data_IF_079253908382
#
_entry.id   IF_079253908382
#
_cell.length_a   1.000
_cell.length_b   1.000
_cell.length_c   1.000
_cell.angle_alpha   90.00
_cell.angle_beta   90.00
_cell.angle_gamma   90.00
#
_symmetry.space_group_name_H-M   'P 1'
#
loop_
_entity.id
_entity.type
_entity.pdbx_description
1 polymer ?
#
# COMPACT_ATOMS: atom_id res chain seq x y z
N UNK A 1 -9.69 -12.29 -13.07
CA UNK A 1 -8.21 -10.97 -13.50
C UNK A 1 -8.00 -10.04 -12.57
N UNK A 2 -6.93 -9.95 -12.50
CA UNK A 2 -6.42 -9.31 -11.31
C UNK A 2 -6.37 -7.01 -12.25
N UNK A 3 -6.36 -6.24 -11.23
CA UNK A 3 -6.24 -5.13 -12.07
C UNK A 3 -5.27 -4.54 -11.29
N UNK A 4 -4.10 -5.24 -11.50
CA UNK A 4 -2.25 -4.69 -11.61
C UNK A 4 -1.73 -4.27 -12.99
N UNK A 5 -2.48 -3.40 -13.45
CA UNK A 5 -1.77 -2.83 -14.37
C UNK A 5 -0.28 -2.50 -14.61
N UNK A 6 0.19 -1.88 -13.50
CA UNK A 6 1.50 -1.60 -13.31
C UNK A 6 2.71 -2.70 -13.61
N UNK A 7 2.28 -3.81 -13.51
CA UNK A 7 2.75 -5.28 -13.70
C UNK A 7 3.67 -5.29 -15.02
N UNK A 8 2.50 -4.74 -16.11
CA UNK A 8 3.28 -5.09 -17.30
C UNK A 8 3.64 -3.44 -18.38
N UNK A 9 3.83 -2.81 -17.54
CA UNK A 9 4.08 -1.38 -17.94
C UNK A 9 5.75 -1.66 -18.65
N UNK A 10 5.83 -0.24 -19.15
CA UNK A 10 7.94 -0.20 -20.06
C UNK A 10 8.09 -0.08 -18.61
N UNK A 11 8.31 0.65 -17.50
CA UNK A 11 8.85 0.31 -16.50
C UNK A 11 9.35 -0.90 -15.97
N UNK A 12 8.43 -1.91 -15.57
CA UNK A 12 8.48 -3.10 -15.16
C UNK A 12 9.32 -3.92 -15.91
N UNK A 13 9.24 -3.76 -17.50
CA UNK A 13 9.81 -4.57 -18.48
C UNK A 13 11.40 -4.32 -18.49
N UNK A 14 11.72 -2.98 -18.19
CA UNK A 14 13.06 -2.89 -18.22
C UNK A 14 13.55 -3.01 -16.63
N UNK A 15 13.02 -2.86 -15.67
CA UNK A 15 13.09 -3.43 -14.26
C UNK A 15 13.71 -5.06 -15.01
N UNK A 16 13.02 -5.87 -15.68
CA UNK A 16 12.96 -7.15 -15.69
C UNK A 16 14.14 -7.56 -16.33
N UNK A 17 14.50 -6.48 -17.72
CA UNK A 17 15.38 -6.61 -18.34
C UNK A 17 16.68 -6.27 -17.64
N UNK A 18 17.04 -5.03 -16.59
CA UNK A 18 18.09 -4.63 -15.76
C UNK A 18 18.40 -6.46 -15.09
N UNK A 19 17.33 -6.84 -14.20
CA UNK A 19 17.82 -7.73 -13.62
C UNK A 19 18.06 -8.82 -13.84
N UNK A 20 17.50 -9.68 -15.71
CA UNK A 20 18.36 -10.46 -16.36
C UNK A 20 19.47 -10.36 -16.40
N UNK A 21 19.97 -9.10 -16.59
CA UNK A 21 21.62 -8.35 -16.98
C UNK A 21 22.15 -8.56 -15.56
N UNK A 22 21.85 -8.99 -14.21
CA UNK A 22 22.47 -8.80 -13.22
C UNK A 22 22.77 -7.81 -12.80
N UNK A 23 22.12 -6.64 -13.03
CA UNK A 23 22.51 -5.05 -12.66
C UNK A 23 21.97 -4.97 -11.22
N UNK A 24 20.86 -5.50 -11.04
CA UNK A 24 20.29 -5.65 -9.66
C UNK A 24 20.49 -6.71 -8.61
N UNK A 25 21.72 -7.30 -8.77
CA UNK A 25 21.98 -8.72 -7.66
C UNK A 25 22.19 -7.67 -6.60
N UNK A 26 23.01 -6.83 -6.35
CA UNK A 26 23.55 -6.02 -4.77
C UNK A 26 22.63 -5.53 -4.27
N UNK A 27 20.76 -5.40 -4.90
CA UNK A 27 20.07 -4.73 -4.42
C UNK A 27 19.39 -5.05 -2.98
N UNK A 28 19.70 -4.47 -1.57
CA UNK A 28 19.54 -4.32 -0.18
C UNK A 28 18.22 -3.61 0.52
N UNK A 29 17.59 -3.20 -0.57
CA UNK A 29 17.17 -1.91 -0.18
C UNK A 29 16.07 -1.01 -1.24
N UNK A 30 14.84 -1.29 -0.93
CA UNK A 30 13.85 -0.77 -2.10
C UNK A 30 12.93 0.57 -1.29
N UNK A 31 12.83 1.53 -1.31
CA UNK A 31 11.87 2.83 -1.22
C UNK A 31 10.43 2.54 -2.01
N UNK A 32 9.11 2.18 -1.46
CA UNK A 32 7.92 2.12 -2.01
C UNK A 32 7.33 3.05 -1.28
N UNK A 33 6.69 4.50 -1.94
CA UNK A 33 5.97 5.30 -1.64
C UNK A 33 4.74 5.76 -2.13
N UNK A 34 3.82 6.02 -1.66
CA UNK A 34 2.00 7.18 -2.07
C UNK A 34 2.05 7.82 -0.95
N UNK A 35 1.72 9.33 -1.53
CA UNK A 35 1.78 10.73 -1.96
C UNK A 35 0.60 11.22 -2.71
N UNK A 36 -0.48 11.50 -2.01
CA UNK A 36 -1.04 11.75 -0.56
C UNK A 36 -1.17 10.38 -0.28
N UNK A 37 -1.82 10.51 1.12
CA UNK A 37 -2.61 9.28 1.27
C UNK A 37 -4.27 9.49 0.99
N UNK A 38 -4.48 8.67 0.02
CA UNK A 38 -6.28 8.83 0.04
C UNK A 38 -7.22 8.45 0.97
N UNK A 39 -8.24 8.36 0.94
CA UNK A 39 -9.14 8.55 2.18
C UNK A 39 -9.38 9.15 3.69
N UNK A 40 -9.91 10.10 3.89
CA UNK A 40 -9.75 10.83 4.97
C UNK A 40 -8.67 11.50 5.65
N UNK A 41 -7.83 12.01 4.45
CA UNK A 41 -6.31 12.83 4.13
C UNK A 41 -6.61 13.63 4.84
N UNK A 42 -7.19 14.51 5.68
CA UNK A 42 -7.43 15.60 6.17
C UNK A 42 -7.82 15.48 7.72
N UNK A 43 -6.92 15.90 8.64
CA UNK A 43 -7.14 15.91 9.69
C UNK A 43 -8.72 16.51 10.48
N UNK A 44 -9.28 17.02 9.50
CA UNK A 44 -10.66 17.76 10.09
C UNK A 44 -11.43 16.48 9.69
N UNK A 45 -10.96 15.19 8.68
CA UNK A 45 -12.56 14.26 8.06
C UNK A 45 -12.09 12.93 9.10
N UNK A 46 -10.94 13.12 9.54
CA UNK A 46 -11.04 12.10 10.85
C UNK A 46 -11.86 11.79 11.34
N UNK A 47 -11.94 10.22 11.73
CA UNK A 47 -12.98 10.02 12.75
C UNK A 47 -12.17 8.88 13.73
N UNK A 48 -13.02 8.77 14.56
CA UNK A 48 -12.42 7.96 15.39
C UNK A 48 -13.41 6.58 16.11
N UNK A 49 -14.69 6.62 15.76
CA UNK A 49 -16.00 6.21 15.87
C UNK A 49 -16.47 6.01 14.34
N UNK A 50 -17.34 4.64 14.50
CA UNK A 50 -17.86 4.47 13.45
C UNK A 50 -18.85 5.27 13.32
N UNK A 51 -19.13 5.66 11.52
CA UNK A 51 -20.36 6.70 11.30
C UNK A 51 -21.75 6.19 11.61
N UNK A 52 -22.21 7.49 11.79
CA UNK A 52 -23.67 7.27 12.25
C UNK A 52 -24.47 6.19 10.73
N UNK A 53 -25.45 5.36 11.49
CA UNK A 53 -26.47 4.43 10.44
C UNK A 53 -27.00 5.70 9.42
N UNK A 54 -27.46 5.25 8.46
CA UNK A 54 -27.88 5.90 7.40
C UNK A 54 -29.26 5.20 6.44
N UNK A 55 -29.99 5.41 6.25
CA UNK A 55 -31.13 4.70 4.86
C UNK A 55 -30.07 3.58 4.24
N UNK A 56 -30.41 2.88 4.07
CA UNK A 56 -29.91 1.86 2.63
C UNK A 56 -30.25 2.73 1.86
N UNK A 57 -29.54 3.13 0.30
CA UNK A 57 -29.98 3.54 -1.28
C UNK A 57 -30.55 1.92 -1.33
N UNK A 58 -32.26 2.24 -1.67
CA UNK A 58 -32.78 1.34 -3.11
C UNK A 58 -31.92 0.13 -4.09
N UNK A 59 -30.83 1.32 -4.42
CA UNK A 59 -30.74 0.54 -5.60
C UNK A 59 -29.23 -0.27 -4.85
N UNK A 60 -28.72 -0.29 -3.83
CA UNK A 60 -27.74 -1.25 -3.55
C UNK A 60 -28.03 -2.02 -2.68
N UNK A 61 -27.77 -3.32 -3.03
CA UNK A 61 -27.91 -4.62 -2.01
C UNK A 61 -26.17 -4.74 -1.33
N UNK A 62 -27.02 -3.90 -0.14
CA UNK A 62 -25.76 -4.09 0.87
C UNK A 62 -24.98 -5.10 1.84
N UNK A 63 -26.18 -6.12 1.45
CA UNK A 63 -26.02 -7.68 2.02
C UNK A 63 -24.55 -8.27 1.37
N UNK A 64 -24.52 -8.27 -0.19
CA UNK A 64 -24.03 -8.61 -1.42
C UNK A 64 -22.42 -7.51 -1.33
N UNK A 65 -22.81 -6.43 -1.27
CA UNK A 65 -21.88 -5.65 -0.68
C UNK A 65 -20.86 -5.45 0.43
N UNK A 66 -21.11 -6.35 1.40
CA UNK A 66 -20.60 -6.27 2.85
C UNK A 66 -19.72 -7.63 2.24
N UNK A 67 -20.22 -9.09 1.48
CA UNK A 67 -19.65 -10.28 1.68
C UNK A 67 -19.51 -10.87 2.72
N UNK A 68 -18.29 -11.02 2.97
CA UNK A 68 -17.96 -12.07 4.15
C UNK A 68 -17.59 -10.90 5.37
N UNK A 69 -17.66 -9.64 4.95
CA UNK A 69 -17.27 -8.93 5.94
C UNK A 69 -18.68 -8.53 7.47
N UNK A 70 -18.38 -8.51 8.43
CA UNK A 70 -19.40 -8.32 9.59
C UNK A 70 -20.32 -6.89 9.21
N UNK A 71 -21.23 -6.99 8.58
CA UNK A 71 -22.25 -6.11 8.59
C UNK A 71 -22.02 -4.86 9.70
N UNK A 72 -21.89 -3.45 8.90
CA UNK A 72 -22.26 -2.45 10.13
C UNK A 72 -23.61 -1.90 9.38
N UNK A 73 -23.88 -0.92 10.34
CA UNK A 73 -25.13 -0.39 10.11
C UNK A 73 -24.58 0.59 8.64
N UNK A 74 -25.63 0.91 7.70
CA UNK A 74 -24.56 1.42 6.75
C UNK A 74 -24.81 2.94 7.08
N UNK A 75 -23.57 3.14 6.32
CA UNK A 75 -23.56 5.10 6.00
C UNK A 75 -23.14 5.07 4.71
N UNK A 76 -23.16 6.38 4.03
CA UNK A 76 -22.73 7.10 2.75
C UNK A 76 -20.81 6.82 2.66
N UNK A 77 -20.48 7.06 4.14
CA UNK A 77 -19.26 6.43 4.61
C UNK A 77 -18.06 5.77 4.04
N UNK A 78 -19.00 4.72 3.68
CA UNK A 78 -18.36 3.38 3.68
C UNK A 78 -18.85 3.41 1.65
N UNK A 79 -19.33 3.74 1.60
CA UNK A 79 -20.02 3.49 -0.11
C UNK A 79 -19.86 4.61 -1.13
N UNK A 80 -19.01 5.29 -2.42
CA UNK A 80 -18.30 3.91 -3.10
C UNK A 80 -16.86 3.87 -2.62
N UNK A 81 -16.40 4.54 -2.18
CA UNK A 81 -15.17 4.99 -2.40
C UNK A 81 -14.12 4.40 -0.69
N UNK A 82 -14.47 5.02 0.17
CA UNK A 82 -13.95 5.09 1.66
C UNK A 82 -13.90 4.16 2.50
N UNK A 83 -14.53 3.32 1.90
CA UNK A 83 -14.61 1.98 2.59
C UNK A 83 -13.05 1.12 3.08
N UNK A 84 -11.99 1.46 1.95
CA UNK A 84 -10.71 1.44 2.01
C UNK A 84 -10.45 1.84 3.15
N UNK A 85 -10.33 2.66 4.28
CA UNK A 85 -9.87 2.99 5.22
C UNK A 85 -10.22 2.50 5.97
N UNK A 86 -11.23 1.42 6.63
CA UNK A 86 -11.60 1.31 7.87
C UNK A 86 -11.28 -0.11 7.39
N UNK A 87 -10.81 -0.73 9.35
CA UNK A 87 -10.29 -2.19 9.23
C UNK A 87 -11.36 -2.97 8.84
N UNK A 88 -12.77 -2.99 8.81
CA UNK A 88 -13.48 -3.83 8.79
C UNK A 88 -13.57 -3.84 7.23
N UNK A 89 -13.82 -3.09 6.11
CA UNK A 89 -13.62 -3.30 4.97
C UNK A 89 -12.08 -3.60 4.03
N UNK A 90 -11.46 -2.75 4.82
CA UNK A 90 -10.41 -2.56 3.52
C UNK A 90 -9.19 -2.57 4.38
N UNK A 91 -8.17 -2.42 3.67
CA UNK A 91 -6.86 -2.89 3.39
C UNK A 91 -5.81 -1.71 4.16
N UNK A 92 -6.15 -0.87 4.53
CA UNK A 92 -5.77 0.65 3.93
C UNK A 92 -4.82 0.63 2.59
N UNK A 93 -3.94 2.05 2.94
CA UNK A 93 -3.04 2.65 2.16
C UNK A 93 -1.85 1.66 1.95
N UNK A 94 -1.36 0.42 2.59
CA UNK A 94 -0.50 -0.32 2.04
C UNK A 94 -0.83 -1.80 1.04
N UNK A 95 -2.12 -1.93 1.79
CA UNK A 95 -3.39 -3.02 1.31
C UNK A 95 -3.65 -3.02 0.08
N UNK A 96 -4.06 -1.64 -0.60
CA UNK A 96 -4.49 -0.78 -1.48
C UNK A 96 -3.35 -0.71 -3.03
N UNK A 97 -2.54 0.18 -2.80
CA UNK A 97 -1.61 0.17 -3.29
C UNK A 97 -0.41 -0.39 -3.71
N UNK A 98 0.06 -1.08 -2.21
CA UNK A 98 1.44 -1.79 -1.82
C UNK A 98 1.30 -2.62 -3.42
N UNK A 99 -0.07 -3.12 -3.51
CA UNK A 99 0.34 -4.52 -4.74
C UNK A 99 0.65 -3.37 -6.00
N UNK A 100 0.53 -2.36 -5.95
CA UNK A 100 0.42 -1.29 -7.20
C UNK A 100 2.04 -1.27 -7.47
N UNK A 101 2.52 -0.87 -6.44
CA UNK A 101 3.89 -0.01 -6.14
C UNK A 101 5.29 -1.35 -5.71
N UNK A 102 4.66 -2.14 -4.89
CA UNK A 102 5.78 -3.39 -4.41
C UNK A 102 6.03 -4.16 -5.69
N UNK A 103 5.27 -5.06 -6.12
CA UNK A 103 4.62 -5.99 -6.87
C UNK A 103 6.19 -6.49 -8.03
N UNK A 104 6.27 -5.65 -9.00
CA UNK A 104 7.33 -6.15 -9.64
C UNK A 104 8.50 -5.96 -9.12
N UNK A 105 9.37 -5.19 -8.10
CA UNK A 105 10.22 -5.40 -7.36
C UNK A 105 10.05 -7.19 -6.44
N UNK A 106 9.05 -6.81 -5.64
CA UNK A 106 9.13 -7.87 -5.33
C UNK A 106 9.31 -9.61 -5.98
N UNK A 107 8.20 -9.82 -7.02
CA UNK A 107 8.64 -10.62 -8.15
C UNK A 107 9.81 -10.52 -8.86
N UNK A 108 10.73 -9.53 -9.28
CA UNK A 108 11.81 -10.09 -10.33
C UNK A 108 12.91 -10.07 -9.39
N UNK A 109 13.13 -9.53 -8.43
CA UNK A 109 13.96 -9.42 -7.26
C UNK A 109 13.68 -11.18 -6.43
N UNK A 110 12.75 -11.73 -6.47
CA UNK A 110 12.37 -12.63 -6.21
C UNK A 110 12.85 -12.39 -4.16
N UNK A 111 11.61 -11.68 -3.58
CA UNK A 111 12.17 -11.46 -2.23
C UNK A 111 11.44 -12.65 -1.48
N UNK A 112 10.32 -13.57 -1.89
CA UNK A 112 9.66 -14.52 -0.69
C UNK A 112 8.80 -13.83 0.02
N UNK A 113 8.64 -14.03 1.14
CA UNK A 113 8.42 -14.03 2.84
C UNK A 113 9.05 -13.13 3.43
N UNK A 114 8.44 -11.84 4.12
CA UNK A 114 9.21 -11.43 5.10
C UNK A 114 9.43 -12.21 5.88
N UNK A 115 10.46 -11.93 7.04
CA UNK A 115 10.51 -12.69 8.32
C UNK A 115 10.51 -11.70 9.18
N UNK A 116 10.40 -10.54 9.00
CA UNK A 116 9.97 -9.36 9.92
C UNK A 116 9.02 -8.09 9.31
N UNK A 117 7.90 -7.68 9.84
CA UNK A 117 7.37 -6.41 9.97
C UNK A 117 7.55 -5.79 10.55
N UNK A 118 7.90 -4.85 10.67
CA UNK A 118 7.94 -3.55 11.51
C UNK A 118 7.25 -1.86 11.14
N UNK A 119 6.16 -1.81 12.13
CA UNK A 119 5.90 -0.55 11.67
C UNK A 119 7.16 0.41 13.01
N UNK A 120 7.66 1.50 11.59
CA UNK A 120 8.29 2.59 12.25
C UNK A 120 7.56 3.76 12.78
N UNK A 121 6.49 3.99 12.15
CA UNK A 121 5.78 5.17 12.45
C UNK A 121 4.40 4.80 11.52
N UNK A 122 3.25 5.37 13.00
CA UNK A 122 1.62 5.11 12.18
C UNK A 122 1.28 6.20 13.02
N UNK A 123 1.04 7.36 12.03
CA UNK A 123 0.43 8.43 12.78
C UNK A 123 -1.16 8.55 12.69
N UNK A 124 -2.00 8.96 13.65
CA UNK A 124 -2.98 9.45 13.64
C UNK A 124 -4.02 8.18 13.15
N UNK A 125 -3.18 6.96 14.23
CA UNK A 125 -4.21 5.71 13.98
C UNK A 125 -5.45 5.56 14.96
N UNK A 126 -6.31 4.52 14.66
CA UNK A 126 -7.35 4.70 15.99
C UNK A 126 -7.64 3.20 15.27
N UNK A 127 -8.81 2.58 16.60
CA UNK A 127 -9.46 1.39 16.34
C UNK A 127 -10.45 0.94 14.85
N UNK A 128 -10.96 2.24 14.46
CA UNK A 128 -11.98 2.24 13.01
C UNK A 128 -11.42 2.37 11.78
N UNK A 129 -10.46 3.08 11.89
CA UNK A 129 -9.77 3.28 10.41
C UNK A 129 -8.01 3.26 10.58
N UNK A 130 -7.76 2.89 9.12
CA UNK A 130 -5.59 2.93 8.97
C UNK A 130 -5.45 4.30 9.58
N UNK A 131 -3.86 4.35 9.65
CA UNK A 131 -3.26 5.31 9.36
C UNK A 131 -3.51 6.73 8.49
N UNK A 132 -3.03 7.60 9.13
CA UNK A 132 -3.32 8.86 7.95
C UNK A 132 -1.82 8.89 7.44
N UNK A 133 -1.08 8.16 7.97
CA UNK A 133 0.10 8.14 7.29
C UNK A 133 0.98 7.28 8.21
N UNK A 134 1.77 5.61 7.55
CA UNK A 134 2.49 5.07 7.95
C UNK A 134 4.09 4.71 7.19
N UNK A 135 4.70 4.42 8.18
CA UNK A 135 6.28 4.48 7.68
C UNK A 135 6.35 2.76 8.18
N UNK A 136 6.85 1.56 7.06
CA UNK A 136 6.89 0.32 7.42
C UNK A 136 8.06 -0.53 6.30
N UNK A 137 8.99 -1.13 7.58
CA UNK A 137 9.81 -1.87 7.28
C UNK A 137 9.53 -3.68 7.39
N UNK A 138 9.79 -3.53 6.18
CA UNK A 138 10.08 -5.33 5.65
C UNK A 138 11.09 -5.80 5.59
N UNK A 139 11.53 -7.31 6.43
CA UNK A 139 12.93 -7.45 6.01
C UNK A 139 12.68 -8.80 5.30
N UNK A 140 13.95 -8.95 4.04
CA UNK A 140 13.73 -10.35 3.43
C UNK A 140 14.63 -11.20 3.50
N UNK A 141 14.61 -12.40 3.80
CA UNK A 141 15.87 -13.23 3.95
C UNK A 141 16.70 -13.33 2.77
N UNK A 142 18.27 -13.82 2.84
CA UNK A 142 18.94 -13.98 1.58
C UNK A 142 18.11 -14.51 0.27
N UNK A 143 18.26 -14.27 -0.76
CA UNK A 143 17.56 -14.56 -2.02
C UNK A 143 18.60 -15.14 -2.64
N UNK A 144 18.62 -16.90 -2.55
CA UNK A 144 19.30 -18.20 -3.64
C UNK A 144 20.47 -18.21 -2.92
N UNK A 145 21.57 -18.72 -3.89
CA UNK A 145 23.38 -18.09 -3.98
C UNK A 145 23.77 -17.32 -4.09
N UNK A 146 23.94 -16.64 -2.58
CA UNK A 146 25.23 -15.13 -3.37
C UNK A 146 24.08 -14.23 -3.43
N UNK A 147 23.00 -14.07 -3.43
CA UNK A 147 22.17 -12.68 -3.28
C UNK A 147 21.80 -11.98 -1.83
N UNK A 148 22.23 -10.59 -1.87
CA UNK A 148 21.56 -10.21 0.15
C UNK A 148 20.45 -10.31 0.21
N UNK A 149 20.51 -10.01 1.44
CA UNK A 149 18.85 -9.71 2.21
C UNK A 149 18.93 -8.15 1.76
N UNK A 150 17.23 -8.27 1.76
CA UNK A 150 16.95 -6.64 1.26
C UNK A 150 15.16 -6.25 2.25
N UNK A 151 15.68 -5.07 2.16
CA UNK A 151 14.45 -4.98 3.26
C UNK A 151 13.66 -3.74 2.07
N UNK A 152 12.40 -3.55 2.42
CA UNK A 152 11.78 -2.48 1.77
C UNK A 152 10.84 -1.37 3.27
N UNK A 153 11.25 -0.15 2.47
CA UNK A 153 10.81 0.73 3.25
C UNK A 153 8.91 1.19 2.17
N UNK A 154 7.97 0.57 2.78
CA UNK A 154 7.53 1.49 3.14
C UNK A 154 6.59 2.83 3.24
N UNK A 155 6.65 3.78 3.00
CA UNK A 155 5.91 5.01 3.59
C UNK A 155 4.62 5.42 2.55
N UNK A 156 3.48 5.63 3.32
CA UNK A 156 2.16 6.46 2.40
C UNK A 156 1.98 8.09 3.44
N UNK A 157 1.70 8.84 3.00
CA UNK A 157 0.71 10.42 3.60
C UNK A 157 1.53 11.29 2.70
N UNK A 158 1.30 12.90 3.71
CA UNK A 158 2.26 13.53 2.86
C UNK A 158 3.41 14.14 3.24
N UNK A 159 4.30 13.29 3.76
CA UNK A 159 5.79 13.22 4.19
C UNK A 159 6.21 11.76 3.58
N UNK A 160 5.57 11.19 2.35
CA UNK A 160 6.22 10.23 2.09
C UNK A 160 7.34 9.99 1.10
N UNK A 161 7.26 10.71 0.06
CA UNK A 161 8.11 11.17 -0.41
C UNK A 161 9.86 11.31 -0.08
N UNK A 162 10.33 10.53 -0.74
CA UNK A 162 11.62 10.39 0.18
C UNK A 162 12.14 11.44 -0.65
N UNK A 163 13.34 12.10 0.33
CA UNK A 163 14.35 13.05 -0.01
C UNK A 163 15.35 12.53 -1.35
N UNK A 164 15.52 12.72 -2.37
CA UNK A 164 16.78 12.06 -3.07
C UNK A 164 17.46 13.14 -3.44
N UNK A 165 18.57 12.76 -3.70
CA UNK A 165 19.92 13.45 -3.99
C UNK A 165 19.40 13.81 -5.34
N UNK A 166 19.67 15.15 -5.75
CA UNK A 166 19.72 15.90 -6.90
C UNK A 166 19.76 15.16 -8.26
N UNK A 167 21.06 14.36 -8.12
CA UNK A 167 21.74 13.62 -8.87
C UNK A 167 20.22 12.35 -9.90
N UNK A 168 19.60 11.71 -8.54
CA UNK A 168 18.79 11.04 -8.96
C UNK A 168 17.49 11.56 -9.54
N UNK A 169 17.29 13.02 -9.84
CA UNK A 169 16.03 13.48 -9.74
C UNK A 169 16.27 13.75 -11.61
N UNK A 170 15.65 12.34 -12.63
CA UNK A 170 15.66 12.86 -14.15
C UNK A 170 15.43 14.59 -14.48
N UNK A 171 15.84 14.60 -14.78
CA UNK A 171 15.97 15.73 -15.90
C UNK A 171 14.88 15.11 -17.33
N UNK A 172 13.43 16.08 -17.44
CA UNK A 172 12.95 15.30 -18.01
C UNK A 172 12.96 15.39 -19.19
#
# INVERSE_FOLDING_TARGET
QMGNQGHTSPGARQFQQLQKAGALEDIVKIEAYKDPSLWFMDAAQRISEFPKAEPIPSSLNYDLWCGPAKMMPFSGRYHPFDWRAFYIYGNGMLGDWGAHLIDFAHNYLKLGLPTEVEPLRLDDYNQVIFPLSSHIRMKFPKRGTGLPACEILWRDGSDAVPVLDQKYHSSD
#
